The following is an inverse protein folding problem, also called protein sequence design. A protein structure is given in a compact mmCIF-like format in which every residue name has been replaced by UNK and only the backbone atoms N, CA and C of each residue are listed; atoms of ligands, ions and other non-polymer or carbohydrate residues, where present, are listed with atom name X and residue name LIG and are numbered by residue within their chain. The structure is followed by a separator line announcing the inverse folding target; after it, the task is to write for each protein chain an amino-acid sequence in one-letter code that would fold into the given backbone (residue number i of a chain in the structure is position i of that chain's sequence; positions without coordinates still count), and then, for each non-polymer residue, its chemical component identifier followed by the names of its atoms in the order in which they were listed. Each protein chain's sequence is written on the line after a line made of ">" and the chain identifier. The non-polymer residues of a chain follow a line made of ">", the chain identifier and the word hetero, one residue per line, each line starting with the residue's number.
data_IF_727007150832
#
_entry.id   IF_727007150832
#
_cell.length_a   1.000
_cell.length_b   1.000
_cell.length_c   1.000
_cell.angle_alpha   90.00
_cell.angle_beta   90.00
_cell.angle_gamma   90.00
#
_symmetry.space_group_name_H-M   'P 1'
#
loop_
_entity.id
_entity.type
_entity.pdbx_description
1 polymer ?
#
# COMPACT_ATOMS: atom_id res chain seq x y z
N UNK A 1 -4.00 9.86 6.43
CA UNK A 1 -3.28 10.67 5.66
C UNK A 1 -4.70 10.87 4.36
N UNK A 2 -4.41 12.17 4.11
CA UNK A 2 -4.92 12.85 2.74
C UNK A 2 -4.05 13.26 1.58
N UNK A 3 -4.58 13.27 0.23
CA UNK A 3 -3.49 13.71 -0.18
C UNK A 3 -4.61 13.69 -1.67
N UNK A 4 -4.25 15.19 -2.35
CA UNK A 4 -5.11 15.89 -3.44
C UNK A 4 -3.77 16.02 -4.47
N UNK A 5 -4.63 15.41 -5.69
CA UNK A 5 -3.83 15.57 -7.29
C UNK A 5 -5.29 16.12 -8.39
N UNK A 6 -4.72 17.26 -8.71
CA UNK A 6 -5.54 17.69 -9.95
C UNK A 6 -5.09 16.50 -11.01
N UNK A 7 -4.34 15.48 -11.03
CA UNK A 7 -4.03 14.67 -12.05
C UNK A 7 -5.04 13.40 -11.64
N UNK A 8 -6.03 12.80 -12.31
CA UNK A 8 -7.05 11.60 -12.45
C UNK A 8 -6.14 10.54 -12.08
N UNK A 9 -6.44 9.85 -10.69
CA UNK A 9 -6.21 8.65 -10.65
C UNK A 9 -6.49 7.35 -11.52
N UNK A 10 -5.60 6.72 -12.85
CA UNK A 10 -5.86 6.00 -13.36
C UNK A 10 -5.25 4.55 -13.23
N UNK A 11 -5.73 3.60 -13.34
CA UNK A 11 -5.23 2.02 -13.30
C UNK A 11 -4.37 1.80 -14.57
N UNK A 12 -3.69 1.52 -14.47
CA UNK A 12 -2.33 1.04 -15.33
C UNK A 12 -1.30 1.88 -16.10
N UNK A 13 -1.72 3.73 -15.55
CA UNK A 13 -0.93 5.01 -15.66
C UNK A 13 -0.39 5.21 -14.46
N UNK A 14 -0.34 4.86 -13.41
CA UNK A 14 -0.26 5.05 -12.30
C UNK A 14 0.63 4.42 -11.37
N UNK A 15 1.75 4.79 -10.74
CA UNK A 15 2.29 3.73 -9.74
C UNK A 15 1.89 4.39 -7.90
N UNK A 16 1.38 3.58 -7.50
CA UNK A 16 1.39 3.82 -5.68
C UNK A 16 2.44 3.15 -5.03
N UNK A 17 3.04 4.05 -4.51
CA UNK A 17 4.32 3.99 -3.70
C UNK A 17 3.68 4.40 -1.86
N UNK A 18 4.04 3.27 -1.52
CA UNK A 18 4.15 3.40 0.15
C UNK A 18 5.53 3.03 0.58
N UNK A 19 5.92 4.08 1.44
CA UNK A 19 7.00 4.52 2.27
C UNK A 19 6.64 3.84 3.13
N UNK A 20 7.73 3.22 4.48
CA UNK A 20 7.10 2.39 5.62
C UNK A 20 6.41 2.12 5.98
N UNK A 21 5.39 1.40 4.96
CA UNK A 21 4.21 0.61 5.08
C UNK A 21 3.61 0.42 6.11
N UNK A 22 4.60 -0.58 7.51
CA UNK A 22 4.19 -0.51 8.64
C UNK A 22 3.83 0.51 9.64
N UNK A 23 3.97 1.56 9.20
CA UNK A 23 3.47 2.87 9.97
C UNK A 23 2.01 2.72 9.75
N UNK A 24 1.72 2.38 8.51
CA UNK A 24 0.13 2.54 8.34
C UNK A 24 -0.96 0.77 8.34
N UNK A 25 -0.88 -0.21 9.32
CA UNK A 25 -0.92 -1.42 9.34
C UNK A 25 -2.26 -1.62 8.71
N UNK A 26 -2.99 -0.56 8.49
CA UNK A 26 -4.33 -1.00 7.68
C UNK A 26 -4.26 -1.25 6.34
N UNK A 27 -3.22 -0.35 5.98
CA UNK A 27 -2.77 -0.10 4.47
C UNK A 27 -2.54 -1.84 4.05
N UNK A 28 -2.06 -2.85 5.43
CA UNK A 28 -0.88 -3.80 4.66
C UNK A 28 -2.27 -4.66 4.20
N UNK A 29 -3.55 -4.84 4.70
CA UNK A 29 -5.07 -5.29 4.18
C UNK A 29 -5.40 -4.92 2.99
N UNK A 30 -4.86 -3.74 2.62
CA UNK A 30 -5.50 -3.49 0.81
C UNK A 30 -4.92 -3.72 0.35
N UNK A 31 -3.61 -4.30 0.33
CA UNK A 31 -2.48 -4.68 -0.44
C UNK A 31 -2.97 -5.74 -1.16
N UNK A 32 -3.76 -7.08 -0.52
CA UNK A 32 -4.48 -7.94 -1.54
C UNK A 32 -5.44 -7.84 -2.25
N UNK A 33 -6.35 -6.39 -1.87
CA UNK A 33 -7.58 -5.83 -2.61
C UNK A 33 -7.00 -5.75 -3.53
N UNK A 34 -5.61 -4.50 -4.08
CA UNK A 34 -4.68 -4.15 -4.83
C UNK A 34 -4.42 -5.34 -5.93
N UNK A 35 -3.84 -6.42 -5.35
CA UNK A 35 -3.84 -7.63 -6.14
C UNK A 35 -4.62 -8.10 -6.78
N UNK A 36 -5.71 -8.42 -5.86
CA UNK A 36 -6.93 -9.43 -6.11
C UNK A 36 -8.24 -8.49 -7.49
N UNK A 37 -8.43 -7.42 -6.54
CA UNK A 37 -9.54 -6.43 -7.21
C UNK A 37 -9.05 -5.39 -8.34
N UNK A 38 -8.30 -4.95 -8.49
CA UNK A 38 -7.26 -3.76 -9.18
C UNK A 38 -6.30 -4.27 -9.65
N UNK A 39 -5.56 -5.82 -10.29
CA UNK A 39 -4.63 -5.70 -10.38
C UNK A 39 -3.67 -4.81 -11.44
N UNK A 40 -4.40 -4.01 -12.69
CA UNK A 40 -3.83 -2.87 -13.09
C UNK A 40 -3.24 -1.89 -11.99
N UNK A 41 -3.59 -1.24 -11.34
CA UNK A 41 -2.87 -0.68 -10.21
C UNK A 41 -1.85 -0.50 -9.68
N UNK A 42 -0.63 -0.77 -10.53
CA UNK A 42 0.76 -0.72 -9.90
C UNK A 42 1.04 0.06 -8.18
N UNK A 43 1.14 -0.95 -7.13
CA UNK A 43 2.22 -0.56 -6.06
C UNK A 43 3.35 -1.43 -5.68
N UNK A 44 3.76 -0.49 -5.03
CA UNK A 44 5.25 -0.82 -4.31
C UNK A 44 5.03 -0.52 -2.56
N UNK A 45 5.50 -0.93 -2.14
CA UNK A 45 5.59 -1.18 -0.61
C UNK A 45 6.87 -1.05 -0.32
N UNK A 46 7.32 -0.51 0.68
CA UNK A 46 8.38 -0.52 1.16
C UNK A 46 8.56 -0.78 2.72
N UNK A 47 9.10 -1.11 3.33
CA UNK A 47 9.36 -1.19 5.03
C UNK A 47 10.35 -1.68 5.61
N UNK A 48 11.17 -0.83 6.36
CA UNK A 48 12.25 -1.22 6.71
C UNK A 48 12.57 -2.01 7.57
N UNK A 49 11.32 -2.17 8.99
CA UNK A 49 10.79 -2.71 10.37
C UNK A 49 9.54 -3.53 9.87
N UNK A 50 9.01 -3.88 8.64
CA UNK A 50 7.62 -4.64 8.76
C UNK A 50 8.17 -6.18 9.06
N UNK A 51 9.16 -6.53 9.29
CA UNK A 51 9.17 -7.98 10.11
C UNK A 51 9.14 -7.53 11.78
N UNK A 52 9.16 -6.87 12.35
CA UNK A 52 9.04 -6.73 13.73
C UNK A 52 7.46 -5.88 13.70
N UNK A 53 6.90 -5.43 13.08
CA UNK A 53 5.54 -4.80 12.89
C UNK A 53 4.56 -6.01 13.11
N UNK A 54 4.51 -6.54 11.85
CA UNK A 54 4.25 -7.97 11.72
C UNK A 54 3.72 -8.91 12.80
N UNK A 55 5.19 -9.32 13.42
CA UNK A 55 4.98 -9.87 14.36
C UNK A 55 4.60 -9.56 15.88
N UNK A 56 4.17 -7.90 16.07
CA UNK A 56 3.69 -7.67 16.99
C UNK A 56 1.55 -7.85 16.95
N UNK A 57 1.54 -8.27 15.52
CA UNK A 57 -0.09 -8.26 14.80
C UNK A 57 -0.42 -9.92 15.07
N UNK A 58 0.88 -10.66 14.90
CA UNK A 58 0.42 -12.01 15.37
C UNK A 58 -0.35 -12.24 16.26
N UNK A 59 -1.31 -12.74 16.43
CA UNK A 59 -2.84 -13.22 17.04
C UNK A 59 -1.64 -13.86 18.40
#
# INVERSE_FOLDING_TARGET
>A
MQAYSRIPCVSGKILLFFDEIQECPNVLKYLRYFKEELPLMHVIATGSLLEFSLEKKII
#
